data_IF_212588740817
#
_entry.id   IF_212588740817
#
_cell.length_a   1.000
_cell.length_b   1.000
_cell.length_c   1.000
_cell.angle_alpha   90.00
_cell.angle_beta   90.00
_cell.angle_gamma   90.00
#
_symmetry.space_group_name_H-M   'P 1'
#
loop_
_entity.id
_entity.type
_entity.pdbx_description
1 polymer ?
#
# COMPACT_ATOMS: atom_id res chain seq x y z
N UNK A 1 -30.94 0.49 -12.68
CA UNK A 1 -29.91 -0.64 -12.69
C UNK A 1 -28.57 -0.10 -13.83
N UNK A 2 -28.26 0.66 -13.01
CA UNK A 2 -26.43 1.36 -13.86
C UNK A 2 -25.77 1.68 -12.57
N UNK A 3 -24.91 1.30 -12.50
CA UNK A 3 -23.41 1.56 -11.59
C UNK A 3 -22.21 0.60 -11.88
N UNK A 4 -22.42 0.35 -13.21
CA UNK A 4 -21.10 -0.37 -13.55
C UNK A 4 -19.83 -0.01 -13.78
N UNK A 5 -19.54 0.90 -13.15
CA UNK A 5 -18.60 2.29 -13.91
C UNK A 5 -17.51 2.53 -12.56
N UNK A 6 -17.38 1.68 -11.57
CA UNK A 6 -16.08 1.98 -10.81
C UNK A 6 -15.11 0.59 -11.16
N UNK A 7 -15.30 -0.36 -12.02
CA UNK A 7 -13.62 -0.64 -12.88
C UNK A 7 -12.74 0.47 -13.64
N UNK A 8 -11.84 0.97 -12.78
CA UNK A 8 -11.24 1.99 -12.53
C UNK A 8 -10.10 0.92 -12.05
N UNK A 9 -9.60 0.62 -13.08
CA UNK A 9 -7.95 0.37 -13.39
C UNK A 9 -7.42 0.72 -11.97
N UNK A 10 -7.60 0.02 -10.56
CA UNK A 10 -6.24 -0.10 -10.06
C UNK A 10 -5.08 -0.95 -10.36
N UNK A 11 -4.02 -0.41 -11.35
CA UNK A 11 -2.99 -0.79 -11.82
C UNK A 11 -2.05 -2.06 -11.17
N UNK A 12 -2.18 -3.07 -11.76
CA UNK A 12 -1.42 -4.46 -11.68
C UNK A 12 0.27 -3.57 -11.34
N UNK A 13 0.15 -3.36 -10.04
CA UNK A 13 1.82 -2.96 -10.10
C UNK A 13 2.04 -4.02 -9.08
N UNK A 14 2.94 -4.90 -9.43
CA UNK A 14 3.58 -5.99 -8.54
C UNK A 14 4.61 -6.02 -6.76
N UNK A 15 3.39 -4.75 -6.62
CA UNK A 15 3.54 -4.35 -5.49
C UNK A 15 2.21 -4.36 -4.66
N UNK A 16 1.03 -4.40 -5.10
CA UNK A 16 -0.08 -4.82 -4.57
C UNK A 16 -0.56 -6.31 -4.55
N UNK A 17 0.35 -6.87 -3.79
CA UNK A 17 0.14 -8.22 -2.74
C UNK A 17 -1.00 -7.78 -1.92
N UNK A 18 -2.39 -8.56 -2.06
CA UNK A 18 -2.87 -8.40 -1.02
C UNK A 18 -2.92 -8.28 0.19
N UNK A 19 -1.87 -9.82 0.84
CA UNK A 19 -1.42 -9.43 1.76
C UNK A 19 -0.88 -8.57 2.70
N UNK A 20 -0.54 -7.11 1.74
CA UNK A 20 0.53 -6.27 2.04
C UNK A 20 -0.44 -4.76 2.14
N UNK A 21 -2.16 -4.56 1.80
CA UNK A 21 -2.85 -3.98 1.64
C UNK A 21 -2.61 -2.85 2.76
N UNK A 22 -3.41 -3.80 3.72
CA UNK A 22 -3.21 -2.85 5.04
C UNK A 22 -2.16 -1.85 5.24
N UNK A 23 -0.56 -2.62 5.07
CA UNK A 23 0.66 -1.76 5.34
C UNK A 23 0.66 -0.34 4.15
N UNK A 24 0.39 -0.99 2.60
CA UNK A 24 0.35 0.04 2.04
C UNK A 24 -0.46 1.34 2.16
N UNK A 25 -1.54 1.02 2.56
CA UNK A 25 -2.62 2.25 2.64
C UNK A 25 -2.09 2.66 4.11
N UNK A 26 -1.49 2.28 5.30
CA UNK A 26 -0.95 3.06 6.18
C UNK A 26 0.35 3.88 5.96
N UNK A 27 0.86 3.46 5.12
CA UNK A 27 2.33 3.91 4.54
C UNK A 27 1.98 5.17 3.97
N UNK A 28 0.94 5.07 2.97
CA UNK A 28 0.59 5.84 1.95
C UNK A 28 -0.17 7.55 3.11
N UNK A 29 -0.96 7.08 3.88
CA UNK A 29 -1.61 7.77 4.95
C UNK A 29 -0.80 8.63 5.59
N UNK A 30 0.27 8.01 6.15
CA UNK A 30 1.26 8.69 6.51
C UNK A 30 2.12 9.46 6.08
N UNK A 31 2.12 9.36 4.30
CA UNK A 31 2.60 10.18 3.53
C UNK A 31 1.99 11.24 3.48
N UNK A 32 0.69 11.65 3.61
CA UNK A 32 0.02 12.34 3.20
C UNK A 32 -0.90 13.42 4.21
N UNK A 33 -0.68 12.70 5.35
CA UNK A 33 -0.50 13.70 6.62
C UNK A 33 0.57 14.22 6.95
N UNK A 34 1.67 13.52 6.62
CA UNK A 34 3.00 14.30 7.07
C UNK A 34 3.74 15.18 5.70
N UNK A 35 3.08 15.27 5.01
CA UNK A 35 3.62 16.03 3.75
C UNK A 35 4.98 15.19 2.61
N UNK A 36 4.64 14.02 2.60
CA UNK A 36 6.21 12.79 2.07
C UNK A 36 6.97 13.11 3.42
N UNK A 37 6.98 13.38 4.68
CA UNK A 37 8.23 12.73 5.47
C UNK A 37 8.58 11.60 5.69
N UNK A 38 9.50 10.89 5.19
CA UNK A 38 9.72 9.75 5.50
C UNK A 38 10.39 9.19 6.68
N UNK A 39 10.74 10.58 7.22
CA UNK A 39 11.15 10.16 8.65
C UNK A 39 10.32 9.75 9.64
N UNK A 40 9.00 10.27 9.41
CA UNK A 40 7.87 10.29 10.23
C UNK A 40 7.40 8.98 10.20
N UNK A 41 7.18 8.37 8.62
CA UNK A 41 6.76 7.04 8.07
C UNK A 41 7.67 5.86 8.40
N UNK A 42 9.05 5.70 8.84
CA UNK A 42 9.90 5.35 8.71
C UNK A 42 9.48 4.06 9.32
N UNK A 43 8.98 3.88 10.67
CA UNK A 43 7.88 3.19 11.06
C UNK A 43 6.55 1.96 10.02
N UNK A 44 6.12 2.63 9.48
CA UNK A 44 5.05 2.23 8.57
C UNK A 44 6.02 1.62 7.44
N UNK A 45 6.98 2.10 7.13
CA UNK A 45 8.02 1.36 5.72
C UNK A 45 8.69 0.02 6.07
N UNK A 46 8.73 0.33 7.36
CA UNK A 46 9.75 -1.12 8.37
C UNK A 46 8.33 -2.40 8.35
N UNK A 47 7.02 -2.23 9.08
CA UNK A 47 5.86 -2.98 8.34
C UNK A 47 5.32 -3.39 6.78
N UNK A 48 5.83 -2.47 6.42
CA UNK A 48 5.37 -2.72 4.66
C UNK A 48 6.35 -3.57 3.97
N UNK A 49 7.52 -3.31 4.48
CA UNK A 49 9.16 -4.02 4.45
C UNK A 49 8.45 -5.81 4.82
N UNK A 50 8.44 -6.00 5.71
CA UNK A 50 8.06 -6.72 6.96
C UNK A 50 6.83 -8.05 5.63
N UNK A 51 5.99 -7.28 5.48
CA UNK A 51 4.89 -7.86 4.58
C UNK A 51 5.07 -8.40 2.94
N UNK A 52 6.25 -7.27 2.67
CA UNK A 52 6.51 -7.37 1.55
C UNK A 52 7.69 -8.62 1.26
N UNK A 53 8.01 -9.00 2.19
CA UNK A 53 9.13 -10.30 2.24
C UNK A 53 8.10 -11.72 2.78
N UNK A 54 7.36 -11.24 3.01
CA UNK A 54 6.32 -13.07 3.30
C UNK A 54 5.58 -12.76 2.37
N UNK A 55 5.32 -11.83 1.04
CA UNK A 55 4.34 -11.94 0.39
C UNK A 55 5.07 -12.26 -0.83
N UNK A 56 6.36 -12.61 -0.86
CA UNK A 56 7.02 -13.42 -2.11
C UNK A 56 7.11 -14.36 -1.88
N UNK A 57 6.16 -15.43 -3.10
CA UNK A 57 6.24 -16.63 -2.66
C UNK A 57 7.35 -17.24 -3.49
N UNK A 58 7.59 -18.74 -2.79
CA UNK A 58 9.00 -19.26 -2.56
C UNK A 58 9.23 -19.87 -4.00
#
# INVERSE_FOLDING_TARGET
MDNGLWQSSATNSSWETPACETDIRNFRKCMDDNQGNMSICGWYLDQLKACQAAAKPY
#
